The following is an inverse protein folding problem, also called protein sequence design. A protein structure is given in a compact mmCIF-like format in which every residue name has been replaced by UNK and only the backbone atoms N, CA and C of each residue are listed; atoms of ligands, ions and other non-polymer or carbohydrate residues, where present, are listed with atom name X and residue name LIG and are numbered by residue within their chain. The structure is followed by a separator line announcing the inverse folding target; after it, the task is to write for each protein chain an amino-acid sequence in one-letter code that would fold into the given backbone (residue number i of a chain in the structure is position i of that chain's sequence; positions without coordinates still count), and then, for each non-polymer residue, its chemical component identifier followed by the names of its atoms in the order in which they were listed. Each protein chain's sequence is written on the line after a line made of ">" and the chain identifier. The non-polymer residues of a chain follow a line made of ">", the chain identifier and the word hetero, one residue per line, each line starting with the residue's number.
data_IF_231039674185
#
_entry.id   IF_231039674185
#
_cell.length_a   1.000
_cell.length_b   1.000
_cell.length_c   1.000
_cell.angle_alpha   90.00
_cell.angle_beta   90.00
_cell.angle_gamma   90.00
#
_symmetry.space_group_name_H-M   'P 1'
#
loop_
_entity.id
_entity.type
_entity.pdbx_description
1 polymer ?
#
# COMPACT_ATOMS: atom_id res chain seq x y z
N UNK A 1 12.04 -17.19 -7.36
CA UNK A 1 10.99 -16.69 -8.72
C UNK A 1 9.39 -17.10 -8.10
N UNK A 2 9.12 -15.85 -8.33
CA UNK A 2 7.40 -16.16 -8.19
C UNK A 2 6.63 -17.16 -9.17
N UNK A 3 5.86 -17.78 -9.08
CA UNK A 3 5.00 -18.91 -10.22
C UNK A 3 4.15 -17.99 -10.50
N UNK A 4 4.03 -17.48 -11.78
CA UNK A 4 2.90 -16.53 -11.90
C UNK A 4 1.87 -17.02 -12.09
N UNK A 5 1.64 -18.25 -12.77
CA UNK A 5 0.51 -19.46 -13.39
C UNK A 5 -0.30 -19.78 -12.11
N UNK A 6 0.59 -20.10 -11.13
CA UNK A 6 -0.02 -20.67 -9.86
C UNK A 6 -0.11 -19.51 -9.26
N UNK A 7 -0.09 -18.21 -8.93
CA UNK A 7 -0.47 -17.14 -8.11
C UNK A 7 -1.77 -16.41 -9.12
N UNK A 8 -1.25 -16.79 -10.30
CA UNK A 8 -2.85 -16.14 -11.26
C UNK A 8 -4.05 -17.10 -11.37
N UNK A 9 -4.43 -18.56 -11.04
CA UNK A 9 -5.25 -19.54 -10.48
C UNK A 9 -5.86 -19.32 -9.36
N UNK A 10 -4.50 -18.86 -8.04
CA UNK A 10 -4.95 -19.06 -7.13
C UNK A 10 -6.10 -18.06 -6.69
N UNK A 11 -5.44 -16.64 -7.34
CA UNK A 11 -6.11 -15.62 -7.69
C UNK A 11 -7.67 -15.67 -8.06
N UNK A 12 -7.70 -15.76 -9.94
CA UNK A 12 -8.84 -16.16 -10.30
C UNK A 12 -10.08 -16.61 -9.23
N UNK A 13 -9.23 -17.85 -8.77
CA UNK A 13 -10.18 -18.72 -7.40
C UNK A 13 -10.97 -18.00 -6.52
N UNK A 14 -9.98 -17.42 -5.56
CA UNK A 14 -10.23 -16.98 -4.58
C UNK A 14 -10.25 -15.27 -4.40
N UNK A 15 -9.95 -14.61 -4.57
CA UNK A 15 -10.41 -13.14 -4.14
C UNK A 15 -11.12 -12.11 -5.57
N UNK A 16 -12.02 -11.72 -4.51
CA UNK A 16 -12.91 -10.57 -5.34
C UNK A 16 -12.49 -9.33 -5.75
N UNK A 17 -12.30 -8.99 -6.61
CA UNK A 17 -11.38 -8.05 -6.93
C UNK A 17 -12.24 -6.42 -6.97
N UNK A 18 -12.02 -5.61 -6.49
CA UNK A 18 -12.90 -4.25 -6.48
C UNK A 18 -12.52 -3.68 -8.02
N UNK A 19 -13.42 -3.38 -8.60
CA UNK A 19 -13.68 -2.64 -10.05
C UNK A 19 -13.36 -3.51 -11.40
N UNK A 20 -13.47 -4.42 -11.02
CA UNK A 20 -13.00 -5.95 -12.02
C UNK A 20 -14.27 -6.65 -12.60
N UNK A 21 -14.61 -6.67 -13.65
CA UNK A 21 -15.49 -6.86 -14.40
C UNK A 21 -15.12 -8.67 -14.01
N UNK A 22 -15.46 -9.33 -12.99
CA UNK A 22 -15.76 -10.67 -12.30
C UNK A 22 -15.71 -11.99 -12.73
N UNK A 23 -16.99 -11.35 -13.95
CA UNK A 23 -16.97 -12.83 -14.85
C UNK A 23 -15.95 -13.36 -15.69
N UNK A 24 -15.45 -12.39 -16.33
CA UNK A 24 -14.43 -12.84 -17.63
C UNK A 24 -12.79 -12.43 -16.55
N UNK A 25 -12.95 -12.24 -15.82
CA UNK A 25 -11.45 -12.74 -14.73
C UNK A 25 -11.90 -13.90 -13.80
N UNK A 26 -12.27 -14.69 -13.89
CA UNK A 26 -12.95 -15.83 -13.24
C UNK A 26 -12.87 -16.60 -14.46
N UNK A 27 -12.96 -16.25 -15.66
CA UNK A 27 -13.43 -16.86 -17.07
C UNK A 27 -11.81 -17.12 -17.51
N UNK A 28 -11.00 -16.81 -17.05
CA UNK A 28 -9.16 -16.28 -17.43
C UNK A 28 -9.06 -15.36 -19.05
N UNK A 29 -10.53 -14.68 -19.01
CA UNK A 29 -10.38 -13.45 -20.15
C UNK A 29 -8.99 -12.17 -19.97
N UNK A 30 -8.69 -12.46 -18.63
CA UNK A 30 -8.04 -10.91 -18.16
C UNK A 30 -6.97 -11.82 -17.11
N UNK A 31 -5.35 -10.99 -17.63
CA UNK A 31 -4.79 -11.81 -16.88
C UNK A 31 -4.70 -10.98 -15.61
N UNK A 32 -4.17 -11.37 -14.24
CA UNK A 32 -3.75 -10.67 -13.26
C UNK A 32 -2.50 -9.70 -13.56
N UNK A 33 -2.64 -8.22 -13.13
CA UNK A 33 -1.06 -8.08 -12.99
C UNK A 33 -0.38 -8.05 -11.66
N UNK A 34 0.74 -9.01 -11.11
CA UNK A 34 1.29 -9.41 -10.34
C UNK A 34 2.07 -8.46 -9.82
N UNK A 35 2.22 -7.23 -9.01
CA UNK A 35 3.06 -6.42 -8.67
C UNK A 35 3.80 -6.88 -7.97
N UNK A 36 5.17 -6.89 -8.00
CA UNK A 36 6.34 -7.51 -6.91
C UNK A 36 6.78 -6.64 -6.37
N UNK A 37 7.67 -5.17 -6.44
CA UNK A 37 8.33 -3.99 -5.97
C UNK A 37 8.01 -3.07 -6.50
N UNK A 38 8.40 -1.90 -5.65
CA UNK A 38 8.49 -0.35 -6.23
C UNK A 38 9.47 0.33 -5.27
N UNK A 39 9.95 1.05 -6.28
CA UNK A 39 11.00 2.22 -5.76
C UNK A 39 10.92 3.79 -6.09
N UNK A 40 10.61 4.74 -6.00
CA UNK A 40 10.30 6.06 -5.81
C UNK A 40 9.29 5.98 -7.06
N UNK A 41 9.20 6.59 -8.22
CA UNK A 41 7.77 7.03 -8.81
C UNK A 41 7.52 5.47 -9.42
N UNK A 42 8.06 4.04 -9.73
CA UNK A 42 8.40 2.89 -10.51
C UNK A 42 7.60 1.84 -10.04
N UNK A 43 7.01 0.72 -10.09
CA UNK A 43 6.85 -0.56 -10.13
C UNK A 43 7.21 -1.71 -11.03
N UNK A 44 7.22 -2.90 -10.42
CA UNK A 44 8.17 -4.11 -11.44
C UNK A 44 6.99 -4.72 -11.02
N UNK A 45 6.39 -5.62 -11.72
CA UNK A 45 5.74 -6.90 -11.73
C UNK A 45 6.39 -8.06 -11.85
N UNK A 46 5.78 -9.32 -11.65
CA UNK A 46 6.70 -10.69 -11.22
C UNK A 46 6.69 -11.15 -12.83
N UNK A 47 6.60 -10.18 -14.13
CA UNK A 47 7.41 -11.06 -15.31
C UNK A 47 9.02 -10.06 -15.34
N UNK A 48 8.63 -9.33 -14.52
CA UNK A 48 9.99 -8.39 -14.44
C UNK A 48 9.70 -6.70 -15.41
N UNK A 49 8.64 -6.76 -15.69
CA UNK A 49 8.53 -5.34 -16.63
C UNK A 49 8.33 -3.96 -15.87
N UNK A 50 8.91 -3.39 -15.90
CA UNK A 50 8.95 -1.81 -14.65
C UNK A 50 8.02 -0.64 -15.63
N UNK A 51 7.20 -0.20 -14.83
CA UNK A 51 6.49 0.99 -15.21
C UNK A 51 6.80 2.11 -14.23
N UNK A 52 6.38 3.11 -15.08
CA UNK A 52 5.89 4.26 -14.46
C UNK A 52 4.61 4.57 -13.97
N UNK A 53 4.43 4.65 -12.79
CA UNK A 53 3.28 5.23 -11.60
C UNK A 53 3.06 6.47 -11.73
N UNK A 54 2.30 6.85 -12.60
CA UNK A 54 1.55 8.09 -12.91
C UNK A 54 0.22 8.39 -12.14
N UNK A 55 -0.04 7.35 -11.33
CA UNK A 55 -1.01 7.52 -10.44
C UNK A 55 -0.99 7.72 -8.80
N UNK A 56 0.42 7.08 -8.47
CA UNK A 56 0.95 7.08 -7.36
C UNK A 56 -0.69 6.30 -6.31
N UNK A 57 -0.16 4.94 -7.02
CA UNK A 57 -1.23 3.30 -6.50
C UNK A 57 -2.92 3.92 -7.15
N UNK A 58 -3.92 4.76 -5.82
CA UNK A 58 -5.07 5.40 -6.13
C UNK A 58 -5.01 6.16 -5.18
N UNK A 59 -3.93 7.75 -5.93
CA UNK A 59 -3.51 8.72 -5.22
C UNK A 59 -3.69 8.67 -3.56
N UNK A 60 -2.07 7.23 -3.60
CA UNK A 60 -2.50 7.49 -1.79
C UNK A 60 -0.82 7.23 -1.54
N UNK A 61 0.43 7.09 -2.73
CA UNK A 61 1.38 6.70 -2.33
C UNK A 61 2.29 7.82 -2.99
N UNK A 62 2.22 8.97 -1.67
CA UNK A 62 2.59 10.21 -1.84
C UNK A 62 3.74 10.46 -1.73
N UNK A 63 4.58 9.57 -0.95
CA UNK A 63 6.00 9.90 -0.50
C UNK A 63 6.29 8.61 -1.61
N UNK A 64 6.15 8.23 -2.60
CA UNK A 64 7.00 6.91 -3.20
C UNK A 64 6.95 5.80 -2.71
N UNK A 65 7.26 4.59 -3.24
CA UNK A 65 7.77 3.12 -3.43
C UNK A 65 9.07 3.00 -2.80
N UNK A 66 8.82 1.72 -1.97
CA UNK A 66 10.40 1.64 -1.14
C UNK A 66 10.94 2.51 -0.44
N UNK A 67 10.31 3.37 0.91
CA UNK A 67 10.47 3.94 1.76
C UNK A 67 10.93 2.79 2.93
N UNK A 68 12.38 2.43 2.91
CA UNK A 68 12.55 1.94 4.10
C UNK A 68 12.00 2.11 5.37
N UNK A 69 12.62 3.83 5.62
CA UNK A 69 12.14 4.35 6.75
C UNK A 69 10.93 4.18 7.20
N UNK A 70 10.01 4.17 6.58
CA UNK A 70 8.59 4.05 6.87
C UNK A 70 8.22 2.48 7.22
N UNK A 71 8.73 1.49 6.30
CA UNK A 71 8.36 0.14 7.02
C UNK A 71 9.20 0.02 8.03
N UNK A 72 10.70 0.16 8.55
CA UNK A 72 11.54 0.14 9.59
C UNK A 72 10.55 1.00 10.68
N UNK A 73 9.95 1.81 10.88
CA UNK A 73 8.80 2.74 11.53
C UNK A 73 7.49 1.61 12.31
N UNK A 74 6.87 0.96 11.55
CA UNK A 74 5.86 0.03 11.28
C UNK A 74 6.55 -0.82 11.67
N UNK A 75 7.73 -1.59 11.50
CA UNK A 75 8.01 -3.01 12.09
C UNK A 75 8.63 -2.57 13.57
N UNK A 76 9.22 -1.75 14.44
CA UNK A 76 9.34 -0.93 15.30
C UNK A 76 8.20 -1.49 16.06
N UNK A 77 7.24 -0.31 15.58
CA UNK A 77 6.08 -0.14 16.16
C UNK A 77 5.19 -1.55 16.79
N UNK A 78 5.18 -2.41 16.16
CA UNK A 78 4.72 -3.89 15.37
C UNK A 78 4.93 -4.46 16.60
N UNK A 79 6.73 -4.82 16.41
CA UNK A 79 6.76 -5.56 17.83
C UNK A 79 7.24 -5.05 19.41
N UNK A 80 6.94 -3.42 19.21
CA UNK A 80 6.97 -2.87 20.56
C UNK A 80 5.88 -3.57 21.30
N UNK A 81 4.11 -2.89 20.52
CA UNK A 81 2.95 -3.45 20.67
C UNK A 81 1.86 -3.13 19.43
N UNK A 82 1.95 -4.12 18.67
CA UNK A 82 0.86 -4.26 17.47
C UNK A 82 -0.54 -3.35 17.43
N UNK A 83 -1.07 -3.78 18.47
CA UNK A 83 -2.21 -3.44 18.57
C UNK A 83 -2.74 -3.18 20.09
N UNK A 84 -3.17 -1.72 20.81
CA UNK A 84 -4.00 -1.50 22.02
C UNK A 84 -5.63 -1.26 21.97
N UNK A 85 -6.62 -0.54 22.25
CA UNK A 85 -7.70 0.43 22.30
C UNK A 85 -7.11 1.50 23.01
N UNK A 86 -8.47 2.11 22.48
CA UNK A 86 -7.48 4.13 22.71
C UNK A 86 -8.79 4.48 23.57
N UNK A 87 -9.39 3.30 24.11
CA UNK A 87 -10.80 3.77 25.09
C UNK A 87 -10.44 3.81 26.46
N UNK A 88 -11.35 4.52 26.85
CA UNK A 88 -11.25 5.05 28.41
C UNK A 88 -9.80 5.73 28.72
N UNK A 89 -9.43 6.79 27.99
CA UNK A 89 -8.26 7.12 28.55
C UNK A 89 -6.57 6.47 27.65
N UNK A 90 -6.47 5.46 27.22
CA UNK A 90 -5.77 4.34 26.85
C UNK A 90 -4.84 5.28 25.83
N UNK A 91 -3.56 5.40 25.15
CA UNK A 91 -3.12 5.63 24.49
C UNK A 91 -1.55 5.28 24.08
N UNK A 92 -0.89 5.30 22.50
CA UNK A 92 0.23 5.11 22.46
C UNK A 92 1.20 6.47 22.49
N UNK A 93 2.71 6.28 22.51
CA UNK A 93 3.54 7.66 22.37
C UNK A 93 3.26 8.13 20.92
N UNK A 94 3.00 6.86 19.86
CA UNK A 94 3.22 6.89 18.76
C UNK A 94 1.51 7.74 18.14
N UNK A 95 0.31 7.78 18.84
CA UNK A 95 -0.76 8.09 18.84
C UNK A 95 -0.68 9.64 19.02
N UNK A 96 0.52 9.79 20.63
CA UNK A 96 0.54 11.04 21.11
C UNK A 96 1.01 12.04 20.18
N UNK A 97 2.48 11.44 19.42
CA UNK A 97 3.31 12.64 18.29
C UNK A 97 2.00 12.61 17.16
N UNK A 98 1.59 12.12 16.94
CA UNK A 98 1.12 12.09 15.67
C UNK A 98 -0.21 12.85 16.01
N UNK A 99 -0.77 13.03 17.03
CA UNK A 99 -2.24 14.21 16.74
C UNK A 99 -1.10 15.79 17.17
N UNK A 100 0.04 16.02 18.00
CA UNK A 100 0.39 17.22 18.08
C UNK A 100 0.94 17.44 16.80
N UNK A 101 1.28 16.56 15.96
CA UNK A 101 2.01 17.07 14.63
C UNK A 101 1.14 17.58 13.80
N UNK A 102 -0.06 16.97 13.46
CA UNK A 102 -1.36 17.01 13.09
C UNK A 102 -1.93 18.65 13.47
N UNK A 103 -1.99 18.20 14.72
CA UNK A 103 -2.56 20.03 15.87
C UNK A 103 -1.61 21.24 15.11
N UNK A 104 -0.48 20.99 15.33
CA UNK A 104 1.29 21.98 14.90
C UNK A 104 0.96 22.10 13.34
N UNK A 105 0.55 21.34 12.53
CA UNK A 105 0.39 21.64 11.01
C UNK A 105 -0.02 22.57 10.27
N UNK A 106 0.60 23.28 10.26
CA UNK A 106 -0.14 25.01 9.40
C UNK A 106 -0.34 24.91 8.06
N UNK A 107 -1.76 24.45 8.35
CA UNK A 107 -2.76 24.08 7.32
C UNK A 107 -2.59 25.64 6.18
N UNK A 108 -2.64 25.36 5.09
CA UNK A 108 -2.44 26.36 3.78
C UNK A 108 -1.47 26.73 3.47
N UNK A 109 -0.39 25.99 2.68
CA UNK A 109 0.09 26.00 1.57
C UNK A 109 0.02 24.81 0.62
N UNK A 110 -1.31 25.25 0.21
CA UNK A 110 -2.00 24.47 -1.49
C UNK A 110 -0.75 25.24 -2.54
N UNK A 111 -0.12 24.39 -2.69
CA UNK A 111 0.67 24.78 -3.94
C UNK A 111 -0.05 25.41 -5.28
N UNK A 112 -0.58 26.50 -5.23
CA UNK A 112 -0.75 26.98 -6.75
C UNK A 112 0.06 26.47 -7.10
N UNK A 113 0.25 26.19 -8.60
CA UNK A 113 0.70 25.88 -9.54
C UNK A 113 0.38 26.60 -10.38
#
# INVERSE_FOLDING_TARGET
>A
MTNIAEIADMDRRTVLHPFTYLKNYAAGETDPTIVETGKGVRIRDASGREYLDGFAGLYCVNVGYGRTEVAEAIARQAYKLAYYHSYAAHTTEELARLSIAWCEWPHGKIVEG
#
